data_IF_447260194539
#
_entry.id   IF_447260194539
#
_cell.length_a   1.000
_cell.length_b   1.000
_cell.length_c   1.000
_cell.angle_alpha   90.00
_cell.angle_beta   90.00
_cell.angle_gamma   90.00
#
_symmetry.space_group_name_H-M   'P 1'
#
loop_
_entity.id
_entity.type
_entity.pdbx_description
1 polymer ?
#
# COMPACT_ATOMS: atom_id res chain seq x y z
N UNK A 1 -11.34 2.26 10.42
CA UNK A 1 -10.48 1.57 10.71
C UNK A 1 -9.04 1.35 9.66
N UNK A 2 -8.18 0.84 9.60
CA UNK A 2 -6.93 0.75 8.50
C UNK A 2 -7.00 -0.31 7.75
N UNK A 3 -6.54 -0.20 6.80
CA UNK A 3 -6.40 -0.87 5.39
C UNK A 3 -4.89 -1.13 4.76
N UNK A 4 -4.96 -2.23 4.28
CA UNK A 4 -4.13 -2.57 3.18
C UNK A 4 -4.77 -3.05 1.72
N UNK A 5 -3.37 -2.07 0.49
CA UNK A 5 -4.09 -2.16 -0.62
C UNK A 5 -3.06 -2.62 -1.75
N UNK A 6 -2.61 -3.91 -1.27
CA UNK A 6 -1.44 -4.57 -2.37
C UNK A 6 -1.98 -5.74 -2.61
N UNK A 7 -1.48 -6.71 -4.31
CA UNK A 7 -1.27 -8.04 -3.99
C UNK A 7 -0.88 -8.54 -2.69
N UNK A 8 -1.51 -9.80 -2.56
CA UNK A 8 -1.00 -10.53 -1.51
C UNK A 8 0.06 -11.20 -1.98
N UNK A 9 1.17 -10.86 -1.24
CA UNK A 9 2.72 -11.57 -1.22
C UNK A 9 3.77 -11.76 -0.24
N UNK A 10 4.29 -12.11 0.20
CA UNK A 10 5.21 -12.09 1.34
C UNK A 10 5.85 -11.13 1.44
N UNK A 11 6.71 -10.05 0.39
CA UNK A 11 7.20 -9.02 0.37
C UNK A 11 6.40 -7.65 0.22
N UNK A 12 5.11 -8.19 0.47
CA UNK A 12 4.30 -7.06 0.52
C UNK A 12 4.03 -6.92 2.26
N UNK A 13 3.87 -7.89 2.96
CA UNK A 13 4.22 -7.58 4.23
C UNK A 13 2.58 -7.27 5.15
N UNK A 14 1.85 -7.67 4.51
CA UNK A 14 0.32 -8.16 5.18
C UNK A 14 0.38 -8.20 5.87
N UNK A 15 1.11 -9.61 6.62
CA UNK A 15 1.11 -10.28 7.28
C UNK A 15 1.52 -9.24 8.85
N UNK A 16 2.38 -8.45 8.70
CA UNK A 16 2.93 -7.45 10.04
C UNK A 16 1.61 -6.23 9.93
N UNK A 17 0.84 -6.01 8.85
CA UNK A 17 -0.28 -4.98 9.24
C UNK A 17 -1.39 -5.90 10.02
N UNK A 18 -1.63 -7.29 9.78
CA UNK A 18 -2.66 -8.13 10.55
C UNK A 18 -1.85 -7.75 11.90
N UNK A 19 -0.80 -8.53 12.18
CA UNK A 19 -0.33 -8.54 13.81
C UNK A 19 -0.01 -7.40 14.65
N UNK A 20 0.05 -6.40 13.78
CA UNK A 20 -0.21 -4.81 14.16
C UNK A 20 -1.59 -4.36 14.91
N UNK A 21 -2.56 -4.78 13.81
CA UNK A 21 -4.02 -4.54 13.65
C UNK A 21 -4.58 -4.81 15.18
N UNK A 22 -4.22 -6.67 15.04
CA UNK A 22 -4.24 -7.63 16.18
C UNK A 22 -3.84 -6.86 17.85
N UNK A 23 -2.31 -6.63 17.67
CA UNK A 23 -1.94 -6.31 18.55
C UNK A 23 -2.53 -4.76 19.63
N UNK A 24 -3.11 -3.97 18.84
CA UNK A 24 -4.13 -2.65 18.75
C UNK A 24 -5.10 -2.91 18.82
N UNK A 25 -5.96 -4.08 18.79
CA UNK A 25 -7.89 -4.23 18.79
C UNK A 25 -7.99 -3.75 17.78
N UNK A 26 -7.54 -2.41 16.40
CA UNK A 26 -7.99 -1.80 15.62
C UNK A 26 -8.29 -2.61 14.44
N UNK A 27 -9.31 -1.80 13.72
CA UNK A 27 -10.07 -3.05 12.17
C UNK A 27 -8.64 -2.78 11.55
N UNK A 28 -9.28 -3.50 10.51
CA UNK A 28 -8.05 -4.32 9.30
C UNK A 28 -8.86 -4.34 8.04
N UNK A 29 -9.19 -3.81 7.21
CA UNK A 29 -9.45 -4.29 5.93
C UNK A 29 -8.70 -4.45 4.84
N UNK A 30 -8.38 -5.58 4.21
CA UNK A 30 -7.45 -5.87 3.15
C UNK A 30 -8.21 -5.87 1.94
N UNK A 31 -7.33 -5.33 1.05
CA UNK A 31 -7.74 -5.52 -0.58
C UNK A 31 -6.76 -5.89 -1.31
N UNK A 32 -6.75 -6.60 -1.95
CA UNK A 32 -5.73 -7.21 -3.37
C UNK A 32 -6.36 -8.24 -4.35
N UNK A 33 -5.27 -8.67 -5.01
CA UNK A 33 -5.07 -9.77 -5.60
C UNK A 33 -4.73 -11.09 -4.71
N UNK A 34 -5.01 -12.22 -4.88
CA UNK A 34 -4.46 -13.61 -4.43
C UNK A 34 -3.66 -14.34 -5.55
N UNK A 35 -2.79 -14.70 -5.89
CA UNK A 35 -2.46 -14.97 -6.95
C UNK A 35 -2.48 -13.94 -8.43
N UNK A 36 -3.37 -14.84 -9.31
CA UNK A 36 -4.32 -14.11 -10.64
C UNK A 36 -5.86 -14.17 -10.63
N UNK A 37 -6.00 -14.56 -9.11
CA UNK A 37 -7.62 -14.83 -8.70
C UNK A 37 -8.04 -13.39 -8.42
N UNK A 38 -9.12 -12.89 -9.20
CA UNK A 38 -9.51 -11.44 -9.20
C UNK A 38 -10.84 -11.73 -8.32
N UNK A 39 -11.41 -13.09 -8.24
CA UNK A 39 -12.97 -12.39 -7.61
C UNK A 39 -13.19 -13.64 -6.89
N UNK A 40 -13.89 -13.61 -5.87
CA UNK A 40 -13.90 -13.66 -4.53
C UNK A 40 -14.63 -15.07 -4.43
N UNK A 41 -15.28 -15.66 -5.00
CA UNK A 41 -15.82 -16.59 -5.21
C UNK A 41 -14.95 -17.89 -5.77
N UNK A 42 -14.15 -17.72 -7.25
CA UNK A 42 -13.32 -18.29 -7.20
C UNK A 42 -12.18 -18.48 -6.16
N UNK A 43 -11.90 -17.43 -5.40
CA UNK A 43 -10.57 -17.65 -4.40
C UNK A 43 -11.41 -18.59 -3.49
N UNK A 44 -12.79 -18.74 -3.02
CA UNK A 44 -13.34 -19.59 -1.98
C UNK A 44 -13.69 -21.03 -2.56
N UNK A 45 -13.81 -21.24 -3.30
CA UNK A 45 -13.60 -22.47 -4.61
C UNK A 45 -12.16 -22.94 -4.13
N UNK A 46 -11.31 -22.15 -4.92
CA UNK A 46 -9.92 -22.48 -4.66
C UNK A 46 -9.21 -22.97 -3.69
N UNK A 47 -9.52 -21.88 -2.60
CA UNK A 47 -9.11 -22.22 -0.95
C UNK A 47 -10.12 -24.18 0.03
N UNK A 48 -11.11 -23.88 -0.52
CA UNK A 48 -12.08 -25.31 -0.10
C UNK A 48 -11.25 -26.78 -0.85
N UNK A 49 -10.92 -26.26 -2.23
CA UNK A 49 -10.22 -27.30 -3.11
C UNK A 49 -8.70 -28.11 -2.60
N UNK A 50 -9.15 -29.54 -2.07
CA UNK A 50 -7.41 -30.07 -1.84
C UNK A 50 -6.89 -29.70 -3.26
N UNK A 51 -7.35 -30.02 -4.20
CA UNK A 51 -6.66 -30.39 -5.78
C UNK A 51 -6.48 -29.19 -6.11
N UNK A 52 -6.70 -27.88 -5.72
CA UNK A 52 -6.35 -26.77 -6.47
C UNK A 52 -4.92 -26.70 -7.02
N UNK A 53 -4.92 -26.15 -8.31
CA UNK A 53 -3.85 -25.83 -8.35
C UNK A 53 -2.85 -25.10 -8.59
N UNK A 54 -3.57 -23.97 -7.77
CA UNK A 54 -2.55 -22.77 -6.90
C UNK A 54 -2.35 -23.24 -5.13
N UNK A 55 -2.49 -24.55 -5.14
CA UNK A 55 -1.53 -24.76 -3.87
C UNK A 55 -0.03 -24.98 -4.07
N UNK A 56 0.85 -25.09 -5.13
CA UNK A 56 1.79 -24.56 -5.49
C UNK A 56 2.27 -23.11 -5.52
N UNK A 57 1.44 -22.07 -5.52
CA UNK A 57 1.88 -20.36 -5.60
C UNK A 57 2.49 -19.73 -4.77
N UNK A 58 2.99 -19.71 -4.47
CA UNK A 58 3.69 -18.59 -2.79
C UNK A 58 2.84 -17.63 -2.83
N UNK A 59 2.14 -17.11 -3.66
CA UNK A 59 1.21 -16.16 -2.95
C UNK A 59 0.01 -16.67 -2.53
N UNK A 60 -0.22 -17.59 -3.00
CA UNK A 60 -1.52 -18.24 -2.68
C UNK A 60 -1.22 -19.35 -1.40
N UNK A 61 -0.42 -19.82 -1.12
CA UNK A 61 0.16 -20.24 0.32
C UNK A 61 0.22 -19.39 1.09
N UNK A 62 1.07 -18.28 1.18
CA UNK A 62 1.08 -16.55 2.04
C UNK A 62 -0.52 -16.29 2.64
N UNK A 63 -1.10 -16.36 1.23
CA UNK A 63 -2.53 -16.08 1.75
C UNK A 63 -3.44 -16.91 2.69
N UNK A 64 -3.47 -18.03 2.21
CA UNK A 64 -4.15 -19.29 3.11
C UNK A 64 -3.10 -19.64 4.34
N UNK A 65 -1.87 -19.43 4.60
CA UNK A 65 -1.18 -20.04 5.81
C UNK A 65 -1.07 -18.61 6.87
N UNK A 66 -0.86 -16.98 6.18
CA UNK A 66 -0.86 -16.30 7.07
C UNK A 66 -1.36 -15.29 7.15
N UNK A 67 -2.87 -15.50 6.10
CA UNK A 67 -3.71 -14.37 6.28
C UNK A 67 -5.61 -14.48 6.36
N UNK A 68 -5.09 -15.67 6.00
CA UNK A 68 -6.81 -16.55 5.72
C UNK A 68 -7.11 -17.20 7.44
N UNK A 69 -6.62 -17.03 8.33
CA UNK A 69 -6.64 -18.02 9.79
C UNK A 69 -7.05 -16.55 10.37
N UNK A 70 -6.42 -15.58 10.31
CA UNK A 70 -7.09 -14.35 11.00
C UNK A 70 -8.34 -13.94 10.12
N UNK A 71 -8.72 -14.18 8.69
CA UNK A 71 -9.58 -13.36 8.70
C UNK A 71 -10.85 -14.25 9.07
N UNK A 72 -10.78 -15.44 9.05
CA UNK A 72 -12.03 -16.23 9.59
C UNK A 72 -11.87 -16.25 11.30
N UNK A 73 -11.11 -15.98 12.17
CA UNK A 73 -11.18 -15.90 13.36
C UNK A 73 -11.29 -14.53 14.05
N UNK A 74 -10.92 -13.71 13.39
CA UNK A 74 -10.75 -12.34 13.93
C UNK A 74 -11.91 -11.17 13.59
N UNK A 75 -12.84 -10.95 14.66
CA UNK A 75 -13.55 -9.42 14.35
C UNK A 75 -12.77 -8.76 14.09
N UNK A 76 -11.34 -8.51 13.68
CA UNK A 76 -11.07 -7.00 13.53
C UNK A 76 -10.16 -7.64 12.02
N UNK A 77 -10.05 -8.42 11.18
CA UNK A 77 -9.37 -8.68 10.18
C UNK A 77 -10.08 -8.79 9.04
N UNK A 78 -10.57 -8.22 8.22
CA UNK A 78 -11.55 -8.57 7.13
C UNK A 78 -10.84 -8.74 5.62
N UNK A 79 -11.11 -9.27 4.85
CA UNK A 79 -10.67 -9.09 3.59
C UNK A 79 -11.96 -8.50 2.32
N UNK A 80 -11.23 -7.86 1.84
CA UNK A 80 -12.46 -6.91 0.69
C UNK A 80 -12.53 -7.31 -0.50
N UNK A 81 -11.66 -8.44 -0.95
CA UNK A 81 -11.09 -8.87 -2.57
C UNK A 81 -10.76 -7.65 -3.28
N UNK A 82 -10.94 -8.00 -4.36
CA UNK A 82 -10.01 -6.90 -5.57
C UNK A 82 -10.96 -6.20 -5.52
N UNK A 83 -10.36 -4.62 -6.00
CA UNK A 83 -11.33 -2.85 -5.62
C UNK A 83 -10.45 -2.58 -6.75
N UNK A 84 -11.55 -2.27 -7.75
CA UNK A 84 -11.22 -0.61 -8.64
C UNK A 84 -12.36 -0.06 -8.77
N UNK A 85 -12.50 1.17 -9.68
CA UNK A 85 -13.08 2.21 -9.99
C UNK A 85 -13.46 2.79 -8.62
N UNK A 86 -14.75 3.35 -8.46
CA UNK A 86 -15.44 3.80 -7.13
C UNK A 86 -15.18 3.21 -5.68
N UNK A 87 -15.22 1.60 -6.09
CA UNK A 87 -15.01 1.33 -5.06
C UNK A 87 -13.97 1.04 -4.17
N UNK A 88 -12.41 1.08 -5.11
CA UNK A 88 -11.36 1.36 -4.48
C UNK A 88 -11.50 3.15 -3.94
N UNK A 89 -11.49 3.87 -4.49
CA UNK A 89 -11.22 5.35 -4.39
C UNK A 89 -12.13 5.24 -2.89
N UNK A 90 -13.60 4.70 -2.35
CA UNK A 90 -14.45 4.77 -0.95
C UNK A 90 -13.21 3.96 -0.27
N UNK A 91 -13.22 2.66 -0.85
CA UNK A 91 -12.45 2.31 0.09
C UNK A 91 -10.91 2.95 0.99
N UNK A 92 -10.38 3.53 -0.14
CA UNK A 92 -9.54 4.36 0.45
C UNK A 92 -9.57 5.69 1.29
N UNK A 93 -10.83 6.42 0.86
CA UNK A 93 -10.97 8.21 1.55
C UNK A 93 -11.95 7.71 2.42
N UNK A 94 -12.47 6.40 3.04
CA UNK A 94 -12.97 6.10 4.23
C UNK A 94 -12.06 5.81 5.77
N UNK A 95 -10.49 5.40 4.89
CA UNK A 95 -9.65 4.67 5.72
C UNK A 95 -8.75 5.86 6.51
N UNK A 96 -8.49 4.98 8.23
CA UNK A 96 -7.85 5.91 8.81
C UNK A 96 -6.41 5.85 8.30
N UNK A 97 -5.88 5.29 7.81
CA UNK A 97 -4.74 4.86 7.17
C UNK A 97 -4.70 3.57 6.30
N UNK A 98 -3.72 4.01 5.33
CA UNK A 98 -3.25 2.73 4.89
C UNK A 98 -2.15 2.60 5.19
N UNK A 99 -2.00 1.13 5.53
CA UNK A 99 -0.89 0.10 6.13
C UNK A 99 0.21 -0.62 4.95
N UNK A 100 1.11 -0.06 4.85
CA UNK A 100 2.06 -0.40 4.07
C UNK A 100 3.53 -0.98 4.30
N UNK A 101 3.27 -1.94 5.36
CA UNK A 101 4.44 -2.68 5.77
C UNK A 101 5.53 -3.40 4.59
N UNK A 102 5.75 -3.31 3.61
CA UNK A 102 6.91 -3.60 2.51
C UNK A 102 8.35 -4.35 3.21
N UNK A 103 8.53 -5.30 3.22
CA UNK A 103 9.68 -6.38 2.82
C UNK A 103 10.82 -6.45 1.79
N UNK A 104 10.54 -5.23 0.62
CA UNK A 104 11.17 -5.11 -0.28
C UNK A 104 11.32 -3.81 -0.54
N UNK A 105 12.47 -3.30 -1.70
CA UNK A 105 12.22 -1.80 -2.39
C UNK A 105 11.45 -1.60 -3.33
N UNK A 106 10.73 -0.50 -2.84
CA UNK A 106 8.75 -0.94 -3.56
C UNK A 106 9.40 0.13 -4.73
N UNK A 107 9.65 0.50 -6.22
CA UNK A 107 9.82 1.01 -7.19
C UNK A 107 9.34 2.66 -6.87
N UNK A 108 7.79 2.28 -6.65
CA UNK A 108 7.56 3.57 -6.76
C UNK A 108 6.02 3.56 -5.55
N UNK A 109 5.03 2.73 -5.20
CA UNK A 109 4.21 2.55 -4.84
C UNK A 109 2.48 3.13 -4.93
N UNK A 110 2.10 3.33 -6.18
CA UNK A 110 1.03 3.42 -6.40
C UNK A 110 0.40 3.64 -5.71
N UNK A 111 -0.77 2.68 -4.96
CA UNK A 111 -1.40 2.37 -3.88
C UNK A 111 -1.09 3.64 -3.01
N UNK A 112 0.14 4.02 -2.61
CA UNK A 112 0.47 4.96 -1.49
C UNK A 112 0.07 6.26 -1.91
N UNK A 113 0.13 6.51 -3.15
CA UNK A 113 -0.09 7.84 -4.06
C UNK A 113 -1.28 8.24 -3.88
N UNK A 114 -2.26 7.02 -4.40
CA UNK A 114 -3.52 7.01 -4.72
C UNK A 114 -4.34 7.16 -2.94
N UNK A 115 -3.60 6.61 -2.02
CA UNK A 115 -4.30 6.98 -0.61
C UNK A 115 -4.07 8.58 0.09
N UNK A 116 -3.06 8.85 -0.66
CA UNK A 116 -2.75 10.49 -0.10
C UNK A 116 -3.57 10.86 -1.09
N UNK A 117 -3.86 10.70 -2.57
CA UNK A 117 -4.32 11.45 -2.63
C UNK A 117 -6.02 11.38 -2.46
N UNK A 118 -6.30 11.01 -1.84
CA UNK A 118 -7.48 10.64 -1.23
C UNK A 118 -7.53 11.24 0.18
N UNK A 119 -6.92 12.01 0.33
CA UNK A 119 -6.46 12.83 2.04
C UNK A 119 -6.21 11.12 2.92
N UNK A 120 -5.71 10.37 2.45
CA UNK A 120 -5.70 9.40 3.57
C UNK A 120 -3.84 9.08 3.86
N UNK A 121 -3.49 8.79 5.36
CA UNK A 121 -2.81 9.21 5.34
C UNK A 121 -2.02 7.88 5.35
N UNK A 122 -0.63 7.54 5.35
CA UNK A 122 -0.06 6.54 4.95
C UNK A 122 1.00 6.04 6.50
N UNK A 123 1.20 4.70 6.62
CA UNK A 123 2.71 4.25 7.79
C UNK A 123 2.95 3.29 6.93
N UNK A 124 4.09 3.68 6.52
CA UNK A 124 5.23 2.27 5.68
C UNK A 124 6.22 2.09 5.88
N UNK A 125 6.95 1.39 6.15
CA UNK A 125 8.22 0.79 6.24
C UNK A 125 9.32 1.90 5.62
N UNK A 126 10.22 2.05 5.96
CA UNK A 126 11.77 3.08 5.61
C UNK A 126 11.92 2.33 4.26
N UNK A 127 11.89 2.48 3.35
CA UNK A 127 12.05 1.24 2.14
C UNK A 127 11.87 1.56 1.08
N UNK A 128 12.80 1.77 -0.07
CA UNK A 128 12.62 1.76 -1.92
C UNK A 128 12.25 3.02 -1.83
N UNK A 129 11.32 3.45 -2.64
CA UNK A 129 10.65 4.88 -2.68
C UNK A 129 9.99 5.49 -1.72
N UNK A 130 9.47 4.64 -0.88
CA UNK A 130 8.76 5.34 0.60
C UNK A 130 9.20 6.78 1.34
N UNK A 131 10.68 7.19 1.40
CA UNK A 131 10.78 8.15 1.85
C UNK A 131 10.80 9.18 0.78
N UNK A 132 11.09 9.04 -0.85
CA UNK A 132 10.78 10.20 -1.81
C UNK A 132 9.38 10.48 -1.29
N UNK A 133 7.63 10.25 -1.21
CA UNK A 133 7.13 10.01 -1.63
C UNK A 133 6.31 10.64 0.27
N UNK A 134 6.78 10.19 1.05
CA UNK A 134 6.05 10.35 2.00
C UNK A 134 7.03 10.89 3.51
N UNK A 135 6.37 12.05 3.64
CA UNK A 135 6.87 13.10 3.99
C UNK A 135 6.82 12.94 5.77
N UNK A 136 7.83 12.44 6.07
CA UNK A 136 7.15 11.93 7.53
C UNK A 136 7.05 12.98 8.98
N UNK A 137 5.54 12.52 9.22
CA UNK A 137 5.03 13.71 10.53
C UNK A 137 3.87 14.19 9.87
N UNK A 138 4.14 14.82 8.32
CA UNK A 138 3.23 15.04 7.80
C UNK A 138 2.33 14.82 6.62
N UNK A 139 2.84 13.66 5.98
CA UNK A 139 1.78 12.63 5.02
C UNK A 139 1.47 11.38 5.42
N UNK A 140 1.99 11.53 6.29
CA UNK A 140 2.17 9.79 6.79
C UNK A 140 3.58 9.86 7.63
N UNK A 141 3.87 8.41 8.27
CA UNK A 141 4.81 7.68 9.34
C UNK A 141 5.52 6.73 8.23
N UNK A 142 7.08 7.05 8.39
CA UNK A 142 8.22 5.73 7.99
C UNK A 142 9.09 5.38 9.29
N UNK A 143 8.70 3.78 9.20
CA UNK A 143 9.02 3.29 10.40
C UNK A 143 10.06 2.34 10.03
N UNK A 144 11.17 1.87 10.71
CA UNK A 144 12.39 1.18 10.02
C UNK A 144 12.41 -0.06 11.00
N UNK A 145 10.93 -0.58 11.83
CA UNK A 145 10.80 -1.74 12.55
C UNK A 145 9.34 -1.86 12.67
N UNK A 146 8.98 -2.82 13.16
CA UNK A 146 7.56 -3.42 13.90
C UNK A 146 7.50 -2.52 14.74
N UNK A 147 7.70 -1.95 15.59
CA UNK A 147 7.59 -2.01 17.19
C UNK A 147 7.48 0.05 17.17
N UNK A 148 7.85 0.53 15.73
CA UNK A 148 8.00 2.19 14.96
C UNK A 148 6.49 1.76 14.42
N UNK A 149 6.48 1.10 13.46
CA UNK A 149 5.12 1.07 12.78
C UNK A 149 3.89 0.76 13.35
N UNK A 150 4.01 0.08 14.34
CA UNK A 150 2.48 -0.35 15.71
C UNK A 150 2.36 1.15 16.06
N UNK A 151 3.58 1.98 17.29
CA UNK A 151 3.40 3.11 17.36
C UNK A 151 2.90 4.23 16.74
N UNK A 152 3.13 4.25 14.80
CA UNK A 152 2.93 5.30 14.28
C UNK A 152 1.15 5.10 13.87
N UNK A 153 0.91 3.59 14.46
CA UNK A 153 -0.63 3.25 13.96
C UNK A 153 -1.15 3.97 15.14
N UNK A 154 -0.59 4.52 16.24
CA UNK A 154 -1.51 4.93 17.34
C UNK A 154 -1.69 6.44 16.86
N UNK A 155 -0.26 7.03 16.43
CA UNK A 155 0.16 8.42 16.62
C UNK A 155 -0.77 8.71 14.75
N UNK A 156 -1.32 8.50 14.23
CA UNK A 156 -1.87 8.56 12.97
C UNK A 156 -2.68 9.99 12.85
N UNK A 157 -3.22 9.98 14.26
CA UNK A 157 -4.40 11.15 13.77
C UNK A 157 -3.71 12.53 14.51
N UNK A 158 -2.64 12.70 14.11
CA UNK A 158 -1.49 13.86 13.99
C UNK A 158 -1.69 14.14 12.25
N UNK A 159 -1.39 13.39 11.41
CA UNK A 159 -1.40 13.79 9.95
C UNK A 159 -2.59 14.45 9.86
N UNK A 160 -2.87 15.38 9.26
CA UNK A 160 -4.06 16.19 8.75
C UNK A 160 -4.08 15.92 7.10
N UNK A 161 -5.36 15.11 7.02
CA UNK A 161 -5.51 14.77 5.34
C UNK A 161 -5.40 15.32 4.55
N UNK A 162 -5.89 17.14 4.94
CA UNK A 162 -5.82 17.92 3.93
C UNK A 162 -3.87 18.17 3.33
N UNK A 163 -3.30 18.17 4.21
CA UNK A 163 -1.88 18.08 3.57
C UNK A 163 -1.52 16.71 2.75
N UNK A 164 -1.72 15.73 3.40
CA UNK A 164 -1.35 14.55 1.97
C UNK A 164 -1.96 14.86 0.88
N UNK A 165 -3.25 15.34 0.71
CA UNK A 165 -3.80 15.52 -0.78
C UNK A 165 -3.15 17.06 -1.11
N UNK A 166 -2.37 17.90 -1.18
CA UNK A 166 -1.96 18.92 -1.53
C UNK A 166 -0.20 18.02 -1.99
N UNK A 167 0.00 17.29 -1.09
CA UNK A 167 1.44 16.65 -1.36
C UNK A 167 1.57 16.14 -2.88
N UNK A 168 0.30 15.47 -2.95
CA UNK A 168 0.12 14.75 -4.30
C UNK A 168 -0.15 15.82 -5.44
N UNK A 169 -1.21 16.67 -5.17
CA UNK A 169 -1.36 17.61 -6.31
C UNK A 169 -0.17 18.64 -6.81
N UNK A 170 0.28 18.61 -5.72
CA UNK A 170 1.67 19.85 -6.40
C UNK A 170 2.70 18.73 -6.57
N UNK A 171 2.83 17.71 -6.19
CA UNK A 171 4.31 16.82 -6.54
C UNK A 171 3.99 15.46 -7.22
N UNK A 172 3.10 14.51 -7.55
CA UNK A 172 2.86 13.65 -8.50
C UNK A 172 1.66 13.33 -9.36
N UNK A 173 0.79 15.06 -9.57
CA UNK A 173 -0.30 15.18 -10.32
C UNK A 173 0.82 14.76 -12.11
N UNK A 174 -0.59 15.08 -13.05
CA UNK A 174 0.31 14.67 -14.55
C UNK A 174 0.97 15.88 -15.08
N UNK A 175 0.53 17.26 -14.80
CA UNK A 175 1.12 17.96 -14.84
C UNK A 175 2.61 17.95 -14.20
N UNK A 176 2.60 18.02 -13.13
CA UNK A 176 4.01 18.50 -12.70
C UNK A 176 4.96 17.04 -12.89
N UNK A 177 4.71 15.54 -13.31
CA UNK A 177 5.15 15.01 -13.89
C UNK A 177 5.77 15.17 -15.14
N UNK A 178 4.98 16.04 -15.96
CA UNK A 178 5.46 16.15 -17.53
C UNK A 178 6.10 17.63 -17.16
N UNK A 179 6.29 18.60 -16.24
CA UNK A 179 7.28 19.51 -16.22
C UNK A 179 8.43 19.30 -16.22
N UNK A 180 8.24 18.15 -15.23
CA UNK A 180 10.23 17.46 -14.40
C UNK A 180 10.33 16.68 -15.75
N UNK A 181 10.03 15.55 -16.31
CA UNK A 181 10.52 15.48 -17.96
C UNK A 181 10.78 16.74 -18.61
N UNK A 182 10.03 17.54 -19.46
CA UNK A 182 10.08 18.46 -19.78
C UNK A 182 11.86 19.12 -18.94
N UNK A 183 11.87 19.83 -18.10
CA UNK A 183 12.92 20.29 -17.31
C UNK A 183 14.55 19.30 -18.11
N UNK A 184 14.22 17.42 -17.29
CA UNK A 184 14.98 17.01 -17.72
C UNK A 184 15.73 16.40 -19.16
N UNK A 185 14.83 16.64 -19.84
CA UNK A 185 14.88 16.70 -21.40
C UNK A 185 15.66 18.12 -21.87
N UNK A 186 15.71 19.22 -21.26
CA UNK A 186 16.50 20.36 -21.84
C UNK A 186 17.34 19.81 -21.07
N UNK A 187 17.96 20.08 -20.16
CA UNK A 187 19.23 19.80 -19.29
C UNK A 187 20.21 18.25 -20.56
N UNK A 188 19.52 17.17 -20.93
CA UNK A 188 20.08 15.95 -21.47
C UNK A 188 20.79 16.79 -22.99
N UNK A 189 19.65 17.32 -23.44
CA UNK A 189 20.05 18.04 -24.37
C UNK A 189 21.14 19.26 -24.45
N UNK A 190 21.01 19.91 -23.54
CA UNK A 190 22.17 20.96 -23.15
C UNK A 190 23.57 20.26 -22.57
N UNK A 191 23.61 19.23 -22.26
CA UNK A 191 24.58 18.50 -21.89
C UNK A 191 25.10 17.58 -23.24
N UNK A 192 24.52 17.48 -24.31
CA UNK A 192 25.00 16.88 -25.19
C UNK A 192 25.75 18.08 -26.31
N UNK A 193 24.82 19.09 -26.21
CA UNK A 193 25.06 19.75 -27.53
C UNK A 193 26.70 20.47 -26.69
N UNK A 194 27.02 20.59 -25.48
CA UNK A 194 28.61 21.13 -24.68
C UNK A 194 29.49 19.86 -25.13
N UNK A 195 29.29 18.57 -25.27
CA UNK A 195 29.77 17.57 -25.73
C UNK A 195 30.71 17.18 -27.24
N UNK A 196 29.83 18.41 -28.07
CA UNK A 196 29.58 18.08 -29.66
C UNK A 196 30.69 19.35 -29.78
N UNK A 197 31.04 20.00 -28.88
CA UNK A 197 32.08 21.48 -29.33
C UNK A 197 33.64 21.38 -28.53
#
# INVERSE_FOLDING_TARGET
>A
YFITLARFAPYKGQHIAVKAAMKLKKRLRMAGVVSDITSNQKLLFELANPLSPYRGDPQFRYYSDKILPYVLRSRYITYSGNLSGRRKMKFLSEAKALLFPIEWDEPFGMSVIEALACGTPVIAMNRGAMPEIIEHGVTGFLANNEEEFVEYMRRIDEIDPAACRRSVEERFSASAMADAYIERYKEVIKRHSKNKR
#
